data_IF_731275276845
#
_entry.id   IF_731275276845
#
_cell.length_a   1.000
_cell.length_b   1.000
_cell.length_c   1.000
_cell.angle_alpha   90.00
_cell.angle_beta   90.00
_cell.angle_gamma   90.00
#
_symmetry.space_group_name_H-M   'P 1'
#
loop_
_entity.id
_entity.type
_entity.pdbx_description
1 polymer ?
#
# COMPACT_ATOMS: atom_id res chain seq x y z
N UNK A 1 6.52 5.99 -0.37
CA UNK A 1 6.46 5.88 -2.05
C UNK A 1 7.15 4.28 -2.24
N UNK A 2 6.56 3.98 -3.30
CA UNK A 2 7.06 2.19 -3.23
C UNK A 2 7.30 2.33 -4.60
N UNK A 3 8.16 1.63 -5.45
CA UNK A 3 8.17 0.86 -7.05
C UNK A 3 8.25 -0.35 -6.79
N UNK A 4 7.74 -1.51 -8.20
CA UNK A 4 8.35 -2.30 -8.15
C UNK A 4 8.63 -2.65 -10.10
N UNK A 5 9.63 -3.58 -10.12
CA UNK A 5 9.82 -3.78 -11.80
C UNK A 5 11.07 -2.96 -12.07
N UNK A 6 12.26 -2.17 -10.60
CA UNK A 6 13.44 -1.37 -11.02
C UNK A 6 13.88 -1.44 -9.94
N UNK A 7 15.41 -1.89 -9.70
CA UNK A 7 15.85 -1.91 -11.19
C UNK A 7 15.71 -3.19 -12.05
N UNK A 8 15.52 -4.15 -12.05
CA UNK A 8 14.94 -5.30 -12.64
C UNK A 8 13.85 -5.38 -13.38
N UNK A 9 13.76 -5.46 -14.50
CA UNK A 9 12.03 -5.22 -15.10
C UNK A 9 11.57 -7.05 -14.85
N UNK A 10 10.50 -6.60 -14.18
CA UNK A 10 9.04 -7.84 -13.71
C UNK A 10 8.14 -7.39 -14.60
N UNK A 11 7.26 -8.28 -14.63
CA UNK A 11 5.66 -8.25 -15.31
C UNK A 11 4.89 -7.90 -14.26
N UNK A 12 5.29 -8.43 -13.50
CA UNK A 12 3.76 -8.33 -12.43
C UNK A 12 4.03 -7.22 -11.41
N UNK A 13 4.85 -6.00 -12.04
CA UNK A 13 4.90 -4.97 -10.95
C UNK A 13 4.17 -4.19 -10.71
N UNK A 14 2.72 -4.66 -11.69
CA UNK A 14 1.06 -3.77 -11.25
C UNK A 14 0.82 -4.50 -10.33
N UNK A 15 0.30 -6.14 -10.18
CA UNK A 15 0.07 -6.60 -9.35
C UNK A 15 0.70 -6.62 -7.72
N UNK A 16 2.08 -6.35 -8.03
CA UNK A 16 2.81 -6.55 -6.37
C UNK A 16 2.40 -5.27 -5.71
N UNK A 17 2.52 -4.44 -6.71
CA UNK A 17 2.03 -3.16 -5.94
C UNK A 17 0.70 -2.61 -5.46
N UNK A 18 -0.64 -3.15 -6.35
CA UNK A 18 -1.68 -3.52 -6.26
C UNK A 18 -2.32 -4.29 -4.72
N UNK A 19 -0.99 -5.42 -4.44
CA UNK A 19 -1.19 -6.80 -3.32
C UNK A 19 -0.84 -6.01 -2.25
N UNK A 20 0.47 -5.31 -2.48
CA UNK A 20 0.71 -4.03 -1.23
C UNK A 20 -0.09 -3.32 -0.85
N UNK A 21 -1.02 -2.38 -1.81
CA UNK A 21 -1.41 -1.51 -1.11
C UNK A 21 -2.93 -2.24 -0.58
N UNK A 22 -3.46 -3.12 -0.75
CA UNK A 22 -4.89 -3.82 -0.07
C UNK A 22 -3.71 -4.40 1.13
N UNK A 23 -2.44 -4.81 1.19
CA UNK A 23 -1.94 -5.27 2.28
C UNK A 23 -1.98 -4.38 3.51
N UNK A 24 -1.23 -3.24 3.32
CA UNK A 24 -1.57 -2.16 4.33
C UNK A 24 -2.72 -1.47 4.71
N UNK A 25 -3.84 -1.47 3.42
CA UNK A 25 -5.15 -1.26 4.35
C UNK A 25 -5.67 -1.80 4.94
N UNK A 26 -5.29 -3.27 4.73
CA UNK A 26 -6.01 -4.27 5.59
C UNK A 26 -5.46 -3.95 7.03
N UNK A 27 -3.85 -3.89 7.29
CA UNK A 27 -3.32 -3.82 8.68
C UNK A 27 -3.45 -2.08 9.18
N UNK A 28 -4.23 -1.42 8.42
CA UNK A 28 -4.63 -0.28 8.74
C UNK A 28 -5.93 -0.16 9.53
N UNK A 29 -6.90 -1.38 9.31
CA UNK A 29 -7.73 -1.78 10.13
C UNK A 29 -7.22 -2.36 11.63
N UNK A 30 -6.54 -2.51 11.84
CA UNK A 30 -5.96 -3.34 12.97
C UNK A 30 -4.82 -2.00 13.86
N UNK A 31 -4.51 -1.34 13.15
CA UNK A 31 -3.72 -0.39 13.80
C UNK A 31 -4.64 0.88 14.43
N UNK A 32 -4.01 0.99 16.08
CA UNK A 32 -4.31 1.83 17.20
C UNK A 32 -3.79 2.98 16.87
N UNK A 33 -4.15 4.22 16.74
CA UNK A 33 -2.99 5.23 17.00
C UNK A 33 -3.38 5.87 18.17
N UNK A 34 -1.79 6.20 18.66
CA UNK A 34 -1.28 6.35 20.29
C UNK A 34 -2.33 7.32 20.54
N UNK A 35 -2.50 8.57 20.22
CA UNK A 35 -3.27 9.35 20.44
C UNK A 35 -4.33 9.54 20.37
N UNK A 36 -5.17 8.50 19.74
CA UNK A 36 -6.52 8.53 19.05
C UNK A 36 -6.84 6.97 18.90
N UNK A 37 -6.84 6.15 19.71
CA UNK A 37 -7.13 4.74 20.25
C UNK A 37 -8.45 4.09 19.64
N UNK A 38 -9.32 4.94 19.31
CA UNK A 38 -10.77 4.26 19.32
C UNK A 38 -11.27 4.97 18.04
N UNK A 39 -10.07 5.52 17.15
CA UNK A 39 -10.60 6.06 15.84
C UNK A 39 -9.81 5.11 14.67
N UNK A 40 -10.67 4.91 14.05
CA UNK A 40 -9.85 3.72 13.10
C UNK A 40 -8.54 4.86 12.09
N UNK A 41 -7.29 4.18 11.56
CA UNK A 41 -5.93 4.93 10.74
C UNK A 41 -7.00 4.85 8.96
N UNK A 42 -7.24 6.18 8.78
CA UNK A 42 -8.06 6.08 7.83
C UNK A 42 -6.56 6.47 6.55
N UNK A 43 -6.06 5.62 5.14
CA UNK A 43 -5.16 5.82 4.47
C UNK A 43 -5.74 5.61 3.02
N UNK A 44 -5.33 6.32 1.97
CA UNK A 44 -6.01 6.40 1.03
C UNK A 44 -4.64 6.31 -0.10
N UNK A 45 -4.58 4.97 -0.89
CA UNK A 45 -3.37 4.57 -1.97
C UNK A 45 -3.62 5.11 -3.09
N UNK A 46 -2.94 5.90 -3.79
CA UNK A 46 -2.81 6.12 -4.98
C UNK A 46 -1.69 5.50 -6.29
N UNK A 47 -2.86 4.91 -6.93
CA UNK A 47 -1.48 3.72 -8.09
C UNK A 47 -1.76 4.68 -9.13
N UNK A 48 -0.72 4.56 -9.88
CA UNK A 48 0.18 4.65 -11.40
C UNK A 48 0.73 3.61 -11.89
N UNK A 49 0.95 3.51 -13.00
CA UNK A 49 1.95 2.92 -13.54
C UNK A 49 2.18 3.57 -14.78
N UNK A 50 3.26 3.39 -15.47
CA UNK A 50 4.52 3.87 -16.46
C UNK A 50 4.72 2.80 -17.28
N UNK A 51 4.81 3.21 -18.73
CA UNK A 51 5.65 2.18 -19.42
C UNK A 51 7.54 2.69 -19.45
#
# INVERSE_FOLDING_TARGET
MVVSGIPNRNEDHSEQIASMALEILHFCLQFKMRHMPTIPLRLRCGIHTGL
#
